data_IF_247582039968
#
_entry.id   IF_247582039968
#
_cell.length_a   1.000
_cell.length_b   1.000
_cell.length_c   1.000
_cell.angle_alpha   90.00
_cell.angle_beta   90.00
_cell.angle_gamma   90.00
#
_symmetry.space_group_name_H-M   'P 1'
#
loop_
_entity.id
_entity.type
_entity.pdbx_description
1 polymer ?
#
# COMPACT_ATOMS: atom_id res chain seq x y z
N UNK A 1 -5.73 43.04 3.64
CA UNK A 1 -7.16 43.78 3.89
C UNK A 1 -7.64 42.47 3.61
N UNK A 2 -7.77 41.21 2.54
CA UNK A 2 -8.75 40.34 2.57
C UNK A 2 -8.91 39.17 3.88
N UNK A 3 -7.89 39.12 4.77
CA UNK A 3 -8.52 39.03 6.35
C UNK A 3 -9.00 39.38 7.02
N UNK A 4 -9.27 40.59 7.20
CA UNK A 4 -9.91 41.14 8.18
C UNK A 4 -11.54 41.34 7.62
N UNK A 5 -11.92 41.22 6.43
CA UNK A 5 -13.38 41.22 5.88
C UNK A 5 -14.14 39.64 6.30
N UNK A 6 -13.16 38.90 5.92
CA UNK A 6 -13.72 37.21 5.82
C UNK A 6 -13.57 36.79 7.61
N UNK A 7 -12.79 36.97 8.72
CA UNK A 7 -12.86 37.25 10.07
C UNK A 7 -14.33 37.65 10.31
N UNK A 8 -14.63 39.44 9.64
CA UNK A 8 -16.13 39.80 10.32
C UNK A 8 -17.03 38.99 9.96
N UNK A 9 -16.53 38.56 8.76
CA UNK A 9 -18.19 37.52 8.20
C UNK A 9 -18.01 36.21 8.88
N UNK A 10 -17.23 35.55 8.97
CA UNK A 10 -16.84 34.12 9.86
C UNK A 10 -17.77 34.67 11.40
N UNK A 11 -17.35 35.83 12.25
CA UNK A 11 -18.05 36.50 13.36
C UNK A 11 -19.36 36.64 13.30
N UNK A 12 -19.79 37.07 12.52
CA UNK A 12 -21.44 37.16 12.47
C UNK A 12 -21.88 36.06 11.56
N UNK A 13 -21.62 35.32 11.00
CA UNK A 13 -22.24 33.97 10.40
C UNK A 13 -22.73 33.23 11.50
N UNK A 14 -24.73 32.86 11.38
CA UNK A 14 -25.28 32.10 12.20
C UNK A 14 -24.33 31.19 12.28
N UNK A 15 -25.37 29.80 13.87
CA UNK A 15 -24.98 28.75 13.31
C UNK A 15 -25.73 27.48 13.09
N UNK A 16 -25.10 26.86 12.11
CA UNK A 16 -25.91 26.22 11.44
C UNK A 16 -26.89 25.53 11.81
N UNK A 17 -28.45 25.36 11.65
CA UNK A 17 -28.96 24.71 12.01
C UNK A 17 -29.17 22.74 11.72
N UNK A 18 -29.17 22.05 12.99
CA UNK A 18 -29.59 20.84 13.10
C UNK A 18 -31.02 20.00 13.01
N UNK A 19 -30.73 19.37 11.68
CA UNK A 19 -30.40 18.75 10.38
C UNK A 19 -30.11 19.98 10.12
N UNK A 20 -28.89 19.65 9.24
CA UNK A 20 -28.79 20.84 8.13
C UNK A 20 -29.58 21.17 6.84
N UNK A 21 -30.27 21.92 6.27
CA UNK A 21 -31.28 22.65 5.61
C UNK A 21 -30.25 21.76 4.53
N UNK A 22 -31.22 21.06 3.34
CA UNK A 22 -30.81 20.25 2.23
C UNK A 22 -29.90 21.31 0.91
N UNK A 23 -29.92 22.52 0.85
CA UNK A 23 -29.35 23.29 0.31
C UNK A 23 -27.90 23.42 0.93
N UNK A 24 -27.54 23.32 1.48
CA UNK A 24 -26.38 23.59 2.76
C UNK A 24 -25.57 22.39 2.29
N UNK A 25 -26.09 21.09 2.51
CA UNK A 25 -25.07 19.86 2.51
C UNK A 25 -25.22 19.94 0.69
N UNK A 26 -26.06 20.34 0.03
CA UNK A 26 -25.58 20.71 -1.48
C UNK A 26 -24.76 21.27 -1.83
N UNK A 27 -24.69 22.97 -1.09
CA UNK A 27 -23.31 23.33 -1.05
C UNK A 27 -22.13 22.99 -1.02
N UNK A 28 -22.08 22.27 0.28
CA UNK A 28 -21.01 21.34 0.45
C UNK A 28 -20.33 20.41 -0.54
N UNK A 29 -21.62 19.52 -0.79
CA UNK A 29 -20.92 19.10 -2.01
C UNK A 29 -20.28 19.67 -3.02
N UNK A 30 -21.00 20.72 -3.69
CA UNK A 30 -20.33 21.69 -4.47
C UNK A 30 -18.93 22.13 -4.17
N UNK A 31 -18.69 22.01 -3.01
CA UNK A 31 -17.57 22.92 -2.83
C UNK A 31 -16.38 21.60 -2.84
N UNK A 32 -17.36 20.17 -2.26
CA UNK A 32 -16.39 18.84 -2.39
C UNK A 32 -15.63 18.22 -3.77
N UNK A 33 -16.41 18.75 -4.78
CA UNK A 33 -16.71 18.43 -6.41
C UNK A 33 -15.65 19.72 -7.22
N UNK A 34 -15.18 20.36 -6.68
CA UNK A 34 -14.46 20.95 -7.10
C UNK A 34 -13.15 21.28 -7.56
N UNK A 35 -12.33 20.03 -7.09
CA UNK A 35 -10.96 19.90 -7.88
C UNK A 35 -10.77 20.83 -6.58
N UNK A 36 -9.21 20.99 -7.66
CA UNK A 36 -7.84 21.85 -6.78
C UNK A 36 -8.37 22.94 -5.74
N UNK A 37 -9.52 23.86 -6.14
CA UNK A 37 -9.88 24.94 -5.39
C UNK A 37 -10.59 24.57 -4.21
N UNK A 38 -10.95 23.66 -4.18
CA UNK A 38 -11.48 22.74 -2.51
C UNK A 38 -10.53 23.24 -1.25
N UNK A 39 -9.29 22.95 -1.91
CA UNK A 39 -7.81 22.80 -1.03
C UNK A 39 -7.90 24.68 -0.50
N UNK A 40 -8.27 25.91 -1.26
CA UNK A 40 -8.01 26.95 -1.07
C UNK A 40 -9.28 26.98 -0.20
N UNK A 41 -10.37 26.85 -0.76
CA UNK A 41 -11.86 27.22 0.19
C UNK A 41 -11.50 25.99 1.22
N UNK A 42 -11.57 25.22 1.71
CA UNK A 42 -11.52 24.57 2.89
C UNK A 42 -10.22 25.69 3.99
N UNK A 43 -9.08 25.88 3.44
CA UNK A 43 -8.73 26.20 4.52
C UNK A 43 -8.47 28.05 4.09
N UNK A 44 -9.20 28.35 3.55
CA UNK A 44 -9.75 29.83 3.86
C UNK A 44 -11.07 29.71 4.68
N UNK A 45 -11.99 29.06 4.61
CA UNK A 45 -12.88 28.49 6.18
C UNK A 45 -12.50 28.04 7.24
N UNK A 46 -11.12 27.31 6.98
CA UNK A 46 -10.55 26.87 8.69
C UNK A 46 -9.65 27.98 8.97
N UNK A 47 -9.06 28.91 8.31
CA UNK A 47 -8.51 30.08 8.72
C UNK A 47 -9.21 30.64 9.60
N UNK A 48 -10.66 31.14 9.13
CA UNK A 48 -11.64 31.89 9.80
C UNK A 48 -12.26 31.09 10.84
N UNK A 49 -12.33 30.37 11.25
CA UNK A 49 -12.89 28.94 12.05
C UNK A 49 -14.05 28.50 11.94
N UNK A 50 -14.50 29.25 10.59
CA UNK A 50 -15.99 28.90 10.13
C UNK A 50 -15.64 27.62 9.80
N UNK A 51 -15.04 26.61 9.19
CA UNK A 51 -14.71 25.16 9.09
C UNK A 51 -15.04 24.24 10.55
N UNK A 52 -14.20 24.59 11.09
CA UNK A 52 -14.72 23.82 12.60
C UNK A 52 -15.90 23.98 13.33
N UNK A 53 -16.58 25.17 12.95
CA UNK A 53 -18.03 25.62 13.18
C UNK A 53 -18.60 24.17 12.55
N UNK A 54 -18.84 23.95 11.30
CA UNK A 54 -19.33 23.05 10.45
C UNK A 54 -19.45 21.96 10.86
N UNK A 55 -17.52 21.49 11.01
CA UNK A 55 -17.52 20.36 11.02
C UNK A 55 -16.29 20.62 12.40
N UNK A 56 -17.07 19.89 13.59
CA UNK A 56 -16.29 20.32 14.98
C UNK A 56 -15.21 18.90 15.25
N UNK A 57 -15.41 18.20 14.84
CA UNK A 57 -14.22 16.84 14.93
C UNK A 57 -13.30 17.08 14.08
N UNK A 58 -12.89 18.11 13.10
CA UNK A 58 -11.85 18.21 12.13
C UNK A 58 -11.12 18.74 12.91
N UNK A 59 -11.34 19.58 14.55
CA UNK A 59 -10.00 19.54 15.21
C UNK A 59 -8.75 18.65 15.66
N UNK A 60 -9.41 17.67 16.00
CA UNK A 60 -8.67 16.62 16.27
C UNK A 60 -7.44 16.00 15.17
N UNK A 61 -7.78 16.33 13.48
CA UNK A 61 -7.11 16.03 12.30
C UNK A 61 -6.49 16.94 12.13
N UNK A 62 -6.84 18.49 12.45
CA UNK A 62 -5.98 19.69 12.14
C UNK A 62 -4.98 19.99 12.53
N UNK A 63 -3.48 20.24 11.30
CA UNK A 63 -2.42 20.18 11.12
C UNK A 63 -1.30 18.92 12.10
N UNK A 64 -2.21 17.91 12.40
CA UNK A 64 -2.13 16.97 12.48
C UNK A 64 -0.69 15.90 11.72
N UNK A 65 0.72 15.90 12.15
CA UNK A 65 1.70 15.13 11.49
C UNK A 65 1.23 13.22 10.60
N UNK A 66 1.50 12.84 9.82
CA UNK A 66 1.43 11.74 9.51
C UNK A 66 2.44 10.92 10.33
N UNK A 67 1.75 9.57 10.22
CA UNK A 67 2.49 9.28 11.17
C UNK A 67 3.45 8.10 9.84
N UNK A 68 2.85 8.15 9.22
CA UNK A 68 3.78 6.87 7.84
C UNK A 68 5.09 7.98 7.05
N UNK A 69 5.66 7.20 6.62
CA UNK A 69 6.94 8.51 5.48
C UNK A 69 6.25 8.17 4.09
N UNK A 70 5.00 7.37 3.82
CA UNK A 70 4.80 6.91 2.54
C UNK A 70 3.45 8.63 2.69
N UNK A 71 3.07 9.28 3.76
CA UNK A 71 2.25 10.66 3.80
C UNK A 71 2.62 11.57 3.10
N UNK A 72 2.82 12.88 2.22
CA UNK A 72 3.02 14.01 2.21
C UNK A 72 2.57 15.19 3.10
N UNK A 73 1.31 14.83 3.22
CA UNK A 73 0.69 16.04 3.93
C UNK A 73 0.54 15.65 5.02
N UNK A 74 0.20 16.69 6.22
CA UNK A 74 -0.80 16.17 7.75
C UNK A 74 -2.08 15.77 7.13
N UNK A 75 -2.71 15.26 8.11
CA UNK A 75 -4.06 14.15 7.82
C UNK A 75 -5.01 15.33 7.55
N UNK A 76 -5.40 16.40 8.14
CA UNK A 76 -6.76 17.50 7.11
C UNK A 76 -5.95 17.60 5.93
N UNK A 77 -4.72 18.11 5.55
CA UNK A 77 -4.54 17.88 4.01
C UNK A 77 -4.85 17.04 3.47
N UNK A 78 -4.44 15.64 3.68
CA UNK A 78 -4.29 14.62 3.10
C UNK A 78 -6.17 14.23 2.63
N UNK A 79 -6.79 14.63 3.66
CA UNK A 79 -8.00 14.25 3.22
C UNK A 79 -8.88 15.31 2.36
N UNK A 80 -8.30 16.41 2.32
CA UNK A 80 -8.68 17.54 1.54
C UNK A 80 -8.40 16.98 -0.17
N UNK A 81 -6.72 16.58 -0.04
CA UNK A 81 -6.17 16.30 -1.23
C UNK A 81 -6.88 14.89 -1.87
N UNK A 82 -7.47 13.88 -0.93
CA UNK A 82 -8.07 13.03 -1.27
C UNK A 82 -9.52 13.26 -2.22
N UNK A 83 -10.22 14.32 -1.26
CA UNK A 83 -11.37 15.03 -1.82
C UNK A 83 -11.44 15.62 -3.57
N UNK A 84 -9.93 16.30 -3.48
CA UNK A 84 -9.65 16.67 -5.19
C UNK A 84 -9.41 15.37 -5.78
N UNK A 85 -8.99 14.50 -5.56
CA UNK A 85 -9.03 13.20 -6.25
C UNK A 85 -9.84 11.97 -6.56
N UNK A 86 -10.73 12.38 -5.52
CA UNK A 86 -12.27 11.72 -5.72
C UNK A 86 -13.15 12.65 -6.83
N UNK A 87 -12.70 13.85 -6.94
CA UNK A 87 -14.32 14.65 -8.01
C UNK A 87 -13.84 14.12 -9.63
N UNK A 88 -12.15 13.94 -10.49
CA UNK A 88 -12.35 13.07 -11.54
C UNK A 88 -13.36 11.61 -11.62
N UNK A 89 -13.64 11.20 -10.63
CA UNK A 89 -13.88 10.03 -10.31
C UNK A 89 -15.25 9.68 -10.14
N UNK A 90 -16.03 10.89 -10.02
CA UNK A 90 -17.33 11.16 -9.56
C UNK A 90 -18.20 9.89 -10.79
N UNK A 91 -17.84 10.88 -11.54
CA UNK A 91 -18.73 9.99 -13.13
C UNK A 91 -18.78 8.53 -13.11
N UNK A 92 -17.33 7.57 -11.96
CA UNK A 92 -17.36 6.57 -12.33
C UNK A 92 -18.04 5.69 -11.50
N UNK A 93 -18.83 6.31 -10.51
CA UNK A 93 -19.27 6.01 -9.07
C UNK A 93 -21.16 6.24 -9.44
N UNK A 94 -22.21 5.24 -9.11
CA UNK A 94 -23.59 5.44 -8.84
C UNK A 94 -23.94 7.02 -7.79
N UNK A 95 -22.70 7.05 -6.65
CA UNK A 95 -23.35 7.66 -5.47
C UNK A 95 -21.79 8.45 -5.48
N UNK A 96 -22.10 9.68 -6.39
CA UNK A 96 -20.76 10.34 -5.89
C UNK A 96 -20.43 11.77 -4.92
N UNK A 97 -21.96 11.78 -4.72
CA UNK A 97 -21.80 12.31 -3.08
C UNK A 97 -21.57 11.26 -2.04
N UNK A 98 -21.67 10.25 -1.59
CA UNK A 98 -20.82 9.41 -0.66
C UNK A 98 -19.40 9.48 -0.56
N UNK A 99 -18.88 9.57 -2.62
CA UNK A 99 -17.72 8.99 -2.38
C UNK A 99 -16.93 10.46 -1.88
N UNK A 100 -17.80 11.84 -2.52
CA UNK A 100 -17.67 13.31 -1.64
C UNK A 100 -16.99 13.34 -0.38
N UNK A 101 -17.73 12.73 0.43
CA UNK A 101 -17.99 13.04 2.24
C UNK A 101 -16.86 11.75 2.19
N UNK A 102 -16.93 10.34 2.02
CA UNK A 102 -16.18 9.72 2.21
C UNK A 102 -14.75 10.12 2.00
N UNK A 103 -14.33 10.46 0.92
CA UNK A 103 -12.76 10.85 0.73
C UNK A 103 -12.75 12.14 1.73
N UNK A 104 -13.93 13.36 1.98
CA UNK A 104 -13.49 13.96 3.64
C UNK A 104 -13.31 13.66 4.78
N UNK A 105 -13.59 12.24 4.90
CA UNK A 105 -14.05 11.65 6.79
C UNK A 105 -13.29 10.42 6.46
N UNK A 106 -13.01 10.15 5.04
CA UNK A 106 -12.32 8.85 6.02
C UNK A 106 -11.44 8.25 6.77
N UNK A 107 -10.16 9.47 7.30
CA UNK A 107 -9.41 9.46 8.05
C UNK A 107 -10.03 10.53 9.31
N UNK A 108 -11.19 11.21 9.54
CA UNK A 108 -12.15 11.56 10.93
C UNK A 108 -11.43 11.51 12.31
N UNK A 109 -11.49 9.55 12.41
CA UNK A 109 -11.19 9.10 13.46
C UNK A 109 -9.16 9.09 13.98
N UNK A 110 -8.85 9.75 13.38
CA UNK A 110 -7.10 9.77 13.89
C UNK A 110 -6.63 10.87 14.66
N UNK A 111 -5.65 10.77 15.12
CA UNK A 111 -5.46 11.37 15.88
C UNK A 111 -5.56 11.52 17.95
N UNK A 112 -6.37 10.39 17.64
CA UNK A 112 -7.66 9.73 19.04
C UNK A 112 -6.78 8.91 19.78
N UNK A 113 -5.82 7.93 18.84
CA UNK A 113 -5.18 6.77 20.45
C UNK A 113 -6.02 5.61 20.19
N UNK A 114 -6.66 5.57 19.32
CA UNK A 114 -8.11 4.11 18.92
C UNK A 114 -7.86 3.85 17.43
N UNK A 115 -8.17 2.88 17.03
CA UNK A 115 -8.39 2.17 15.56
C UNK A 115 -9.45 3.42 15.01
N UNK A 116 -9.14 4.08 14.04
CA UNK A 116 -9.43 5.67 13.65
C UNK A 116 -10.37 4.83 12.58
N UNK A 117 -10.46 3.63 11.96
CA UNK A 117 -11.47 3.45 10.85
C UNK A 117 -12.69 3.23 11.72
N UNK A 118 -12.58 2.82 12.60
CA UNK A 118 -13.79 1.92 13.96
C UNK A 118 -14.25 3.14 14.39
N UNK A 119 -13.55 4.08 14.90
CA UNK A 119 -14.06 5.45 15.51
C UNK A 119 -14.08 6.43 14.41
N UNK A 120 -13.66 6.35 13.27
CA UNK A 120 -14.32 7.39 12.17
C UNK A 120 -15.47 7.02 11.91
N UNK A 121 -15.38 5.47 11.64
CA UNK A 121 -17.43 5.16 11.67
C UNK A 121 -18.66 5.40 12.48
N UNK A 122 -18.29 5.70 13.44
CA UNK A 122 -18.59 5.88 14.59
C UNK A 122 -18.79 7.47 14.66
N UNK A 123 -18.06 8.54 14.30
CA UNK A 123 -18.47 9.92 14.10
C UNK A 123 -19.08 9.74 13.12
N UNK A 124 -18.93 9.03 11.62
CA UNK A 124 -19.51 9.08 10.50
C UNK A 124 -21.37 8.78 10.85
N UNK A 125 -21.41 8.30 11.62
CA UNK A 125 -22.76 8.09 12.43
C UNK A 125 -23.67 9.32 12.68
N UNK A 126 -22.58 10.38 13.29
CA UNK A 126 -23.09 11.13 14.22
C UNK A 126 -23.00 12.53 13.16
N UNK A 127 -22.16 12.17 12.23
CA UNK A 127 -22.15 13.70 11.28
C UNK A 127 -23.11 13.42 10.42
N UNK A 128 -23.50 12.41 9.87
CA UNK A 128 -24.35 12.01 9.24
C UNK A 128 -26.03 12.68 9.26
N UNK A 129 -26.11 12.16 9.73
CA UNK A 129 -27.82 12.97 10.85
C UNK A 129 -27.60 14.52 10.77
N UNK A 130 -26.80 14.76 11.29
CA UNK A 130 -26.24 16.29 11.20
C UNK A 130 -26.34 16.83 10.41
N UNK A 131 -25.63 16.82 9.01
CA UNK A 131 -26.03 17.22 7.92
C UNK A 131 -27.03 16.88 6.71
N UNK A 132 -28.10 16.52 7.90
CA UNK A 132 -29.63 15.85 7.33
C UNK A 132 -29.77 15.25 5.77
N UNK A 133 -28.26 13.75 5.77
CA UNK A 133 -28.14 12.35 5.37
C UNK A 133 -29.71 11.77 5.62
N UNK A 134 -30.02 10.99 4.69
CA UNK A 134 -31.26 9.87 4.96
C UNK A 134 -30.12 8.90 5.67
N UNK A 135 -30.74 8.36 6.62
CA UNK A 135 -30.32 7.02 7.81
C UNK A 135 -29.86 6.13 6.52
N UNK A 136 -30.23 5.47 5.33
CA UNK A 136 -29.06 4.57 4.27
C UNK A 136 -28.11 5.16 3.91
N UNK A 137 -28.25 6.24 3.66
CA UNK A 137 -26.71 7.08 3.12
C UNK A 137 -26.01 6.70 4.55
N UNK A 138 -26.09 7.48 5.43
CA UNK A 138 -24.92 7.92 7.02
C UNK A 138 -24.83 5.86 6.70
N UNK A 139 -25.57 5.00 7.10
CA UNK A 139 -24.78 3.74 7.26
C UNK A 139 -23.81 3.40 6.42
N UNK A 140 -24.28 3.49 4.70
CA UNK A 140 -23.30 3.59 3.48
C UNK A 140 -21.89 4.31 3.81
N UNK A 141 -22.06 5.53 4.33
CA UNK A 141 -20.88 6.57 4.94
C UNK A 141 -20.14 6.25 5.83
N UNK A 142 -20.81 5.49 6.99
CA UNK A 142 -20.09 4.70 8.21
C UNK A 142 -19.18 3.84 7.40
N UNK A 143 -20.20 2.69 7.02
CA UNK A 143 -19.18 1.34 5.90
C UNK A 143 -18.10 1.70 5.34
N UNK A 144 -17.90 3.30 4.67
CA UNK A 144 -17.06 3.64 3.62
C UNK A 144 -15.82 3.81 4.57
N UNK A 145 -16.01 4.25 5.46
CA UNK A 145 -15.05 4.76 6.60
C UNK A 145 -14.82 3.86 7.12
N UNK A 146 -15.88 2.67 7.70
CA UNK A 146 -15.30 1.76 7.99
C UNK A 146 -13.97 1.08 7.46
N UNK A 147 -14.62 0.89 6.42
CA UNK A 147 -13.66 -0.06 5.59
C UNK A 147 -12.46 0.57 4.37
N UNK A 148 -12.37 1.68 4.60
CA UNK A 148 -11.52 2.65 3.47
C UNK A 148 -10.15 1.93 3.21
N UNK A 149 -9.40 1.07 4.58
CA UNK A 149 -8.01 0.31 4.07
C UNK A 149 -8.46 -1.28 3.78
N UNK A 150 -10.05 -1.76 3.39
CA UNK A 150 -10.01 -3.13 3.22
C UNK A 150 -9.61 -3.74 1.98
N UNK A 151 -9.70 -2.68 0.53
CA UNK A 151 -9.29 -3.32 -0.51
C UNK A 151 -7.80 -3.17 -0.79
N UNK A 152 -7.09 -1.99 -0.01
CA UNK A 152 -5.53 -2.12 -0.32
C UNK A 152 -4.97 -3.15 0.25
N UNK A 153 -5.24 -3.35 1.50
CA UNK A 153 -4.64 -4.56 2.43
C UNK A 153 -4.76 -5.87 1.96
N UNK A 154 -6.50 -5.78 1.66
CA UNK A 154 -6.47 -7.46 1.02
C UNK A 154 -5.72 -7.66 -0.42
N UNK A 155 -5.78 -6.49 -1.01
CA UNK A 155 -5.14 -7.11 -2.81
C UNK A 155 -3.52 -6.15 -2.52
N UNK A 156 -3.07 -6.51 -1.64
CA UNK A 156 -1.56 -6.56 -1.66
C UNK A 156 -1.02 -7.58 -0.80
N UNK A 157 -1.79 -7.88 0.27
CA UNK A 157 -1.73 -8.80 1.79
C UNK A 157 -2.32 -9.75 1.44
N UNK A 158 -3.02 -10.40 0.99
CA UNK A 158 -3.89 -12.03 0.71
C UNK A 158 -3.04 -12.46 -0.93
N UNK A 159 -3.57 -13.54 -1.02
CA UNK A 159 -3.59 -14.59 -1.88
C UNK A 159 -5.14 -14.15 -2.79
N UNK A 160 -4.96 -13.43 -3.62
CA UNK A 160 -6.39 -13.55 -4.63
C UNK A 160 -6.55 -14.37 -5.58
N UNK A 161 -5.83 -15.58 -5.64
CA UNK A 161 -6.36 -16.48 -6.56
C UNK A 161 -6.94 -17.46 -5.13
N UNK A 162 -7.10 -17.34 -3.99
CA UNK A 162 -7.79 -18.11 -3.34
C UNK A 162 -9.32 -17.66 -2.94
N UNK A 163 -10.41 -18.13 -3.67
CA UNK A 163 -11.60 -18.16 -3.49
C UNK A 163 -12.32 -17.55 -2.06
N UNK A 164 -11.50 -18.05 -0.84
CA UNK A 164 -11.64 -17.27 0.68
C UNK A 164 -11.53 -16.30 0.89
N UNK A 165 -10.65 -15.58 0.33
CA UNK A 165 -10.18 -14.45 0.15
C UNK A 165 -11.07 -13.49 -0.10
N UNK A 166 -11.80 -13.84 -1.28
CA UNK A 166 -12.06 -12.85 -2.13
C UNK A 166 -13.88 -13.04 -1.61
N UNK A 167 -14.40 -14.36 -1.38
CA UNK A 167 -15.95 -14.36 -0.63
C UNK A 167 -15.63 -13.55 1.04
N UNK A 168 -14.39 -13.59 1.50
CA UNK A 168 -14.26 -12.57 2.85
C UNK A 168 -14.61 -11.21 2.83
N UNK A 169 -13.87 -10.82 1.73
CA UNK A 169 -14.33 -9.31 1.18
C UNK A 169 -15.68 -9.19 1.07
N UNK A 170 -15.60 -9.91 -0.22
CA UNK A 170 -17.33 -9.36 -0.20
C UNK A 170 -18.09 -9.48 1.11
N UNK A 171 -17.95 -10.58 1.84
CA UNK A 171 -18.97 -10.79 2.89
C UNK A 171 -18.72 -9.67 4.52
N UNK A 172 -17.42 -9.05 4.35
CA UNK A 172 -16.99 -7.61 5.30
C UNK A 172 -17.74 -6.73 4.46
N UNK A 173 -18.04 -6.47 3.21
CA UNK A 173 -18.51 -5.63 2.58
C UNK A 173 -20.64 -5.78 2.62
N UNK A 174 -20.79 -6.84 3.14
CA UNK A 174 -22.60 -7.20 3.23
C UNK A 174 -23.07 -7.57 1.36
N UNK A 175 -21.95 -7.97 1.12
CA UNK A 175 -22.01 -8.57 -0.33
C UNK A 175 -22.94 -6.90 -1.07
N UNK A 176 -22.56 -6.07 -0.87
CA UNK A 176 -23.28 -4.52 -1.41
C UNK A 176 -22.45 -3.96 -2.36
N UNK A 177 -22.75 -4.32 -3.72
CA UNK A 177 -21.97 -3.99 -5.01
C UNK A 177 -21.86 -2.12 -5.04
N UNK A 178 -22.84 -1.45 -4.16
CA UNK A 178 -22.75 -0.01 -4.28
C UNK A 178 -21.82 0.19 -3.57
N UNK A 179 -21.79 -0.05 -2.26
CA UNK A 179 -20.49 -0.16 -1.33
C UNK A 179 -19.12 -0.18 -2.29
N UNK A 180 -18.82 -1.02 -2.15
CA UNK A 180 -17.50 -2.11 -3.53
C UNK A 180 -17.61 -0.96 -4.26
N UNK A 181 -18.29 -0.36 -5.28
CA UNK A 181 -17.93 0.79 -6.32
C UNK A 181 -17.47 1.54 -5.58
N UNK A 182 -18.32 2.36 -4.72
CA UNK A 182 -17.83 3.33 -4.49
C UNK A 182 -16.20 3.58 -3.59
N UNK A 183 -16.58 2.16 -2.87
CA UNK A 183 -14.73 1.83 -1.91
C UNK A 183 -13.66 1.88 -3.14
N UNK A 184 -13.83 1.26 -3.78
CA UNK A 184 -13.19 1.37 -4.91
C UNK A 184 -12.39 2.75 -5.39
N UNK A 185 -13.09 3.57 -5.56
CA UNK A 185 -13.02 5.05 -6.32
C UNK A 185 -12.14 5.57 -4.90
N UNK A 186 -12.75 5.88 -3.91
CA UNK A 186 -12.28 6.07 -2.83
C UNK A 186 -10.53 5.46 -2.57
N UNK A 187 -10.44 4.34 -2.41
CA UNK A 187 -8.87 3.92 -2.39
C UNK A 187 -8.31 4.56 -3.74
N UNK A 188 -8.53 4.68 -4.79
CA UNK A 188 -7.92 5.19 -5.88
C UNK A 188 -7.11 6.76 -5.45
N UNK A 189 -8.75 7.27 -4.81
CA UNK A 189 -8.82 8.66 -4.40
C UNK A 189 -7.48 9.12 -3.44
N UNK A 190 -7.47 8.32 -2.56
CA UNK A 190 -6.57 8.00 -1.11
C UNK A 190 -5.27 7.61 -1.65
N UNK A 191 -5.07 6.90 -2.12
CA UNK A 191 -4.10 6.03 -2.28
C UNK A 191 -3.10 7.76 -3.57
N UNK A 192 -3.56 8.28 -4.39
CA UNK A 192 -2.79 9.50 -5.27
C UNK A 192 -2.90 10.49 -3.97
N UNK A 193 -3.66 10.98 -3.05
CA UNK A 193 -3.42 11.92 -2.01
C UNK A 193 -2.44 11.54 -1.00
N UNK A 194 -2.05 10.31 -0.90
CA UNK A 194 -0.86 9.51 0.11
C UNK A 194 0.30 10.03 -0.63
N UNK A 195 0.81 9.90 -1.23
CA UNK A 195 2.42 10.31 -1.92
C UNK A 195 2.78 9.90 -3.33
N UNK A 196 3.71 10.30 -3.63
CA UNK A 196 3.88 9.99 -4.98
C UNK A 196 4.41 8.21 -5.33
N UNK A 197 3.76 7.86 -6.47
CA UNK A 197 4.24 6.00 -6.55
C UNK A 197 3.06 5.24 -5.75
N UNK A 198 2.38 5.71 -4.73
CA UNK A 198 1.57 4.98 -3.84
C UNK A 198 0.72 4.50 -4.24
N UNK A 199 0.14 4.68 -5.59
CA UNK A 199 -1.13 4.46 -6.50
C UNK A 199 -0.25 4.35 -7.90
N UNK A 200 0.11 2.78 -8.14
CA UNK A 200 1.11 2.43 -8.67
C UNK A 200 -0.13 1.79 -10.25
N UNK A 201 0.44 1.23 -11.43
CA UNK A 201 -0.14 0.65 -12.19
C UNK A 201 -0.03 -0.66 -11.82
N UNK A 202 0.56 -1.35 -10.91
CA UNK A 202 0.47 -2.99 -10.61
C UNK A 202 -0.74 -3.06 -9.68
N UNK A 203 -0.49 -2.00 -8.29
CA UNK A 203 -1.83 -1.47 -7.31
C UNK A 203 -3.08 -1.46 -7.83
N UNK A 204 -2.99 -1.09 -9.00
CA UNK A 204 -4.20 -0.38 -9.55
C UNK A 204 -4.60 -2.04 -10.03
N UNK A 205 -3.93 -2.23 -10.89
CA UNK A 205 -3.91 -4.07 -11.40
C UNK A 205 -4.27 -4.78 -9.81
N UNK A 206 -3.95 -4.91 -8.77
CA UNK A 206 -4.40 -5.64 -8.03
C UNK A 206 -5.81 -5.81 -7.20
N UNK A 207 -5.75 -4.02 -6.98
CA UNK A 207 -7.30 -3.78 -6.79
C UNK A 207 -7.91 -4.17 -7.68
N UNK A 208 -8.06 -3.87 -8.67
CA UNK A 208 -9.21 -4.02 -9.96
C UNK A 208 -9.21 -5.35 -10.36
N UNK A 209 -8.26 -6.27 -10.15
CA UNK A 209 -8.57 -7.70 -10.01
C UNK A 209 -9.39 -8.24 -8.97
N UNK A 210 -9.07 -7.40 -7.34
CA UNK A 210 -9.68 -7.89 -6.26
C UNK A 210 -11.36 -7.86 -6.67
N UNK A 211 -11.26 -6.08 -6.81
CA UNK A 211 -12.83 -5.83 -7.32
C UNK A 211 -13.71 -6.29 -8.58
N UNK A 212 -13.14 -7.12 -9.74
CA UNK A 212 -13.75 -7.39 -10.33
C UNK A 212 -13.97 -9.09 -9.73
N UNK A 213 -12.97 -9.43 -9.45
CA UNK A 213 -13.73 -11.26 -8.85
C UNK A 213 -14.59 -10.73 -7.47
N UNK A 214 -14.52 -9.66 -6.52
CA UNK A 214 -16.17 -9.55 -5.46
C UNK A 214 -16.98 -9.42 -6.23
N UNK A 215 -17.37 -8.74 -7.28
CA UNK A 215 -18.55 -8.32 -8.22
C UNK A 215 -18.77 -9.42 -8.53
N UNK A 216 -17.99 -10.42 -9.23
CA UNK A 216 -18.58 -11.95 -9.77
C UNK A 216 -19.26 -12.35 -8.56
N UNK A 217 -18.65 -12.81 -7.53
CA UNK A 217 -19.01 -13.36 -5.88
C UNK A 217 -20.34 -13.21 -5.63
N UNK A 218 -20.09 -11.42 -5.68
CA UNK A 218 -22.12 -10.55 -5.43
C UNK A 218 -22.79 -11.39 -6.31
N UNK A 219 -22.49 -11.59 -7.67
CA UNK A 219 -23.28 -11.29 -8.52
C UNK A 219 -24.08 -12.78 -8.65
N UNK A 220 -23.32 -13.53 -7.72
CA UNK A 220 -23.38 -15.50 -7.81
C UNK A 220 -22.31 -16.05 -8.81
N UNK A 221 -21.99 -15.52 -9.76
CA UNK A 221 -20.91 -16.00 -10.59
C UNK A 221 -19.85 -16.92 -10.00
N UNK A 222 -19.11 -17.82 -10.81
CA UNK A 222 -18.31 -18.33 -10.32
C UNK A 222 -16.97 -18.20 -10.47
N UNK A 223 -15.95 -17.95 -10.18
CA UNK A 223 -14.99 -17.20 -9.81
C UNK A 223 -14.18 -17.83 -10.76
N UNK A 224 -12.96 -17.13 -12.15
CA UNK A 224 -12.56 -17.82 -12.90
C UNK A 224 -11.49 -19.11 -12.09
N UNK A 225 -11.34 -20.29 -12.68
CA UNK A 225 -10.20 -20.90 -12.25
C UNK A 225 -9.05 -20.44 -12.36
N UNK A 226 -8.26 -20.81 -11.17
CA UNK A 226 -6.85 -20.06 -11.09
C UNK A 226 -6.20 -21.38 -12.38
N UNK A 227 -5.98 -20.42 -14.04
CA UNK A 227 -5.00 -20.65 -14.78
C UNK A 227 -3.85 -20.70 -14.18
N UNK A 228 -3.76 -22.11 -14.19
CA UNK A 228 -2.15 -22.02 -14.12
C UNK A 228 -1.30 -21.41 -14.92
N UNK A 229 -0.33 -20.76 -14.61
CA UNK A 229 0.68 -19.71 -15.04
C UNK A 229 -0.03 -19.10 -16.21
N UNK A 230 0.08 -17.76 -16.74
CA UNK A 230 -0.35 -17.03 -17.87
C UNK A 230 0.30 -18.22 -18.83
N UNK A 231 -0.15 -18.51 -20.29
CA UNK A 231 -0.53 -19.66 -21.16
C UNK A 231 1.85 -19.70 -21.95
N UNK A 232 1.99 -17.92 -21.59
CA UNK A 232 3.51 -17.96 -21.95
C UNK A 232 4.22 -18.80 -20.72
N UNK A 233 3.72 -18.89 -20.01
CA UNK A 233 4.72 -19.86 -18.89
C UNK A 233 4.61 -20.69 -19.04
N UNK A 234 3.71 -21.99 -18.81
CA UNK A 234 3.54 -23.05 -19.61
C UNK A 234 4.48 -23.75 -20.82
N UNK A 235 4.42 -22.61 -21.77
CA UNK A 235 6.21 -23.21 -22.95
C UNK A 235 7.33 -23.14 -22.23
N UNK A 236 7.45 -22.33 -21.00
CA UNK A 236 8.68 -21.96 -20.46
C UNK A 236 9.11 -22.94 -19.21
N UNK A 237 7.96 -23.52 -18.87
CA UNK A 237 7.77 -24.91 -18.19
C UNK A 237 8.25 -25.81 -18.78
N UNK A 238 7.95 -26.03 -19.69
CA UNK A 238 7.93 -27.39 -20.79
C UNK A 238 9.56 -27.87 -20.70
N UNK A 239 10.35 -27.14 -21.24
CA UNK A 239 12.11 -27.62 -21.49
C UNK A 239 12.42 -27.71 -19.40
N UNK A 240 11.64 -27.12 -18.87
CA UNK A 240 12.14 -27.58 -17.28
C UNK A 240 13.78 -26.43 -17.55
N UNK A 241 13.85 -25.98 -18.14
CA UNK A 241 15.52 -24.67 -17.72
C UNK A 241 15.36 -23.34 -16.97
N UNK A 242 16.40 -22.55 -17.44
CA UNK A 242 16.12 -21.22 -16.82
C UNK A 242 16.04 -20.85 -17.47
N UNK A 243 15.32 -19.45 -17.34
CA UNK A 243 14.38 -18.49 -18.12
C UNK A 243 14.83 -17.19 -17.96
N UNK A 244 15.02 -16.18 -18.76
CA UNK A 244 15.10 -14.72 -18.16
C UNK A 244 14.31 -14.21 -19.23
N UNK A 245 13.42 -13.22 -19.44
CA UNK A 245 12.66 -12.30 -20.60
C UNK A 245 12.85 -10.87 -20.24
N UNK A 246 13.38 -9.86 -20.88
CA UNK A 246 13.05 -7.89 -20.15
C UNK A 246 12.31 -7.96 -21.38
N UNK A 247 11.22 -7.23 -20.97
CA UNK A 247 10.44 -6.31 -21.66
C UNK A 247 10.32 -5.02 -21.48
N UNK A 248 10.32 -3.90 -22.59
CA UNK A 248 10.00 -2.48 -22.46
C UNK A 248 8.37 -2.23 -21.33
N UNK A 249 9.02 -1.51 -20.21
CA UNK A 249 7.50 -0.81 -19.44
C UNK A 249 7.56 0.07 -20.07
N UNK A 250 6.60 0.73 -19.23
CA UNK A 250 6.04 2.17 -18.98
C UNK A 250 7.36 2.97 -18.24
N UNK A 251 7.88 3.98 -19.42
CA UNK A 251 8.99 5.12 -19.06
C UNK A 251 10.33 4.24 -19.36
N UNK A 252 11.13 4.74 -18.08
CA UNK A 252 12.14 3.90 -17.79
C UNK A 252 12.49 2.63 -17.41
N UNK A 253 11.37 2.23 -16.96
CA UNK A 253 10.45 0.60 -16.57
C UNK A 253 10.77 -0.54 -17.31
N UNK A 254 11.49 -1.38 -16.78
CA UNK A 254 11.38 -2.66 -17.54
C UNK A 254 10.42 -3.85 -16.70
N UNK A 255 10.15 -4.76 -17.52
CA UNK A 255 9.29 -6.19 -17.17
C UNK A 255 10.22 -6.95 -17.12
N UNK A 256 10.57 -7.58 -15.88
CA UNK A 256 11.41 -9.26 -16.49
C UNK A 256 11.30 -10.17 -15.61
N UNK A 257 11.58 -10.85 -16.45
CA UNK A 257 10.51 -12.14 -15.91
C UNK A 257 11.83 -13.36 -15.36
N UNK A 258 11.70 -14.06 -14.70
CA UNK A 258 12.80 -14.89 -14.11
C UNK A 258 12.05 -15.75 -14.01
N UNK A 259 12.15 -17.50 -14.75
CA UNK A 259 11.89 -18.91 -14.10
C UNK A 259 12.98 -19.75 -14.28
N UNK A 260 12.25 -20.65 -13.32
CA UNK A 260 13.31 -21.72 -13.19
C UNK A 260 12.76 -23.11 -12.53
N UNK A 261 13.06 -24.65 -12.68
CA UNK A 261 12.15 -25.36 -11.69
C UNK A 261 12.68 -24.60 -10.43
N UNK A 262 11.43 -25.23 -9.39
CA UNK A 262 11.39 -24.44 -8.15
C UNK A 262 12.01 -25.06 -7.53
N UNK A 263 12.72 -24.12 -6.48
CA UNK A 263 14.17 -24.74 -5.35
C UNK A 263 14.16 -23.21 -4.48
N UNK A 264 14.53 -24.00 -3.22
CA UNK A 264 14.66 -22.98 -1.62
C UNK A 264 15.59 -21.64 -2.42
N UNK A 265 15.33 -20.38 -2.17
CA UNK A 265 16.07 -19.54 -2.43
C UNK A 265 16.12 -18.69 -3.34
N UNK A 266 15.07 -19.56 -4.79
CA UNK A 266 15.14 -18.72 -6.06
C UNK A 266 14.78 -17.43 -5.99
N UNK A 267 14.17 -17.17 -5.19
CA UNK A 267 13.30 -15.39 -5.23
C UNK A 267 14.63 -14.55 -4.53
N UNK A 268 15.38 -15.13 -3.52
CA UNK A 268 16.68 -14.48 -3.23
C UNK A 268 17.52 -14.02 -3.74
N UNK A 269 18.50 -15.35 -4.80
CA UNK A 269 18.95 -15.38 -6.14
C UNK A 269 18.31 -14.33 -7.13
N UNK A 270 17.50 -14.33 -7.28
CA UNK A 270 16.89 -13.56 -8.78
C UNK A 270 16.72 -11.97 -8.49
N UNK A 271 16.12 -11.65 -7.09
CA UNK A 271 16.29 -10.19 -6.46
C UNK A 271 17.93 -10.08 -6.74
N UNK A 272 19.01 -10.73 -6.21
CA UNK A 272 20.03 -10.54 -6.16
C UNK A 272 20.90 -10.18 -7.12
N UNK A 273 20.33 -11.00 -8.24
CA UNK A 273 20.69 -10.71 -9.97
C UNK A 273 20.92 -9.37 -10.21
N UNK A 274 19.41 -9.53 -10.17
CA UNK A 274 18.86 -7.96 -10.84
C UNK A 274 19.56 -6.88 -9.84
N UNK A 275 19.81 -6.83 -8.30
CA UNK A 275 20.73 -5.67 -7.93
C UNK A 275 21.79 -5.54 -8.15
N UNK A 276 22.82 -6.72 -8.38
CA UNK A 276 24.07 -6.61 -8.89
C UNK A 276 24.10 -6.05 -10.05
N UNK A 277 23.01 -6.16 -10.82
CA UNK A 277 23.32 -5.48 -12.16
C UNK A 277 22.89 -3.74 -12.27
N UNK A 278 22.61 -3.23 -10.86
CA UNK A 278 22.58 -2.34 -10.28
C UNK A 278 21.18 -1.90 -11.12
N UNK A 279 19.73 -3.23 -10.81
CA UNK A 279 18.60 -2.67 -11.37
C UNK A 279 17.49 -2.18 -9.74
N UNK A 280 17.02 -1.30 -9.90
CA UNK A 280 15.96 -1.04 -8.45
C UNK A 280 14.90 -1.17 -8.63
N UNK A 281 14.52 -2.52 -8.37
CA UNK A 281 13.31 -3.38 -8.16
C UNK A 281 12.17 -2.22 -7.90
N UNK A 282 10.99 -2.43 -8.31
CA UNK A 282 9.54 -1.16 -8.01
C UNK A 282 8.42 -2.12 -7.35
N UNK A 283 8.14 -3.47 -8.03
CA UNK A 283 7.57 -4.70 -7.61
C UNK A 283 8.24 -5.60 -7.97
N UNK A 284 7.66 -6.67 -7.70
CA UNK A 284 7.76 -8.01 -7.32
C UNK A 284 6.44 -9.15 -7.65
N UNK A 285 6.50 -10.19 -7.93
CA UNK A 285 5.32 -11.30 -7.76
C UNK A 285 5.78 -12.43 -7.84
N UNK A 286 5.82 -13.52 -6.87
CA UNK A 286 6.18 -14.74 -7.18
C UNK A 286 4.96 -15.55 -7.11
N UNK A 287 5.15 -17.15 -8.23
CA UNK A 287 4.45 -17.98 -8.46
C UNK A 287 4.71 -19.19 -8.52
N UNK A 288 4.49 -20.29 -8.20
CA UNK A 288 5.24 -21.74 -8.44
C UNK A 288 3.81 -22.23 -8.94
N UNK A 289 4.10 -23.39 -10.08
CA UNK A 289 3.08 -24.05 -10.82
C UNK A 289 3.99 -25.47 -10.98
N UNK A 290 3.46 -26.52 -10.94
CA UNK A 290 4.38 -27.74 -10.99
C UNK A 290 5.67 -27.74 -10.52
N UNK A 291 6.06 -27.43 -9.90
CA UNK A 291 7.19 -27.30 -9.38
C UNK A 291 8.37 -26.42 -10.64
N UNK A 292 7.54 -25.73 -11.02
CA UNK A 292 8.78 -24.39 -11.75
C UNK A 292 7.64 -23.07 -10.99
N UNK A 293 8.93 -22.46 -10.47
CA UNK A 293 8.54 -21.37 -10.15
C UNK A 293 8.81 -20.05 -11.38
N UNK A 294 8.00 -19.10 -11.11
CA UNK A 294 8.22 -17.40 -11.81
C UNK A 294 7.99 -16.50 -11.27
N UNK A 295 9.12 -15.51 -11.27
CA UNK A 295 8.98 -14.06 -10.77
C UNK A 295 9.07 -13.28 -11.61
N UNK A 296 7.99 -12.52 -11.26
CA UNK A 296 8.11 -11.49 -12.43
C UNK A 296 8.39 -10.05 -11.54
N UNK A 297 9.21 -9.20 -12.33
CA UNK A 297 9.80 -7.94 -11.82
C UNK A 297 9.63 -6.59 -12.45
N UNK A 298 9.04 -5.59 -12.04
CA UNK A 298 9.32 -4.28 -12.42
C UNK A 298 10.45 -3.48 -12.21
N UNK A 299 11.45 -3.53 -12.77
CA UNK A 299 12.71 -2.93 -12.40
C UNK A 299 12.78 -1.36 -13.18
N UNK A 300 14.00 -0.74 -12.75
CA UNK A 300 14.76 0.61 -13.62
C UNK A 300 15.99 0.72 -13.35
N UNK A 301 17.07 0.63 -14.23
CA UNK A 301 18.41 1.06 -14.30
C UNK A 301 18.29 2.07 -13.08
N UNK A 302 19.30 1.84 -12.34
CA UNK A 302 20.02 3.17 -12.06
C UNK A 302 20.72 4.22 -12.18
N UNK A 303 21.77 3.84 -13.26
CA UNK A 303 22.28 4.22 -14.42
C UNK A 303 22.82 3.19 -14.93
N UNK A 304 23.57 3.97 -16.43
CA UNK A 304 23.71 3.08 -17.75
C UNK A 304 22.23 2.62 -17.94
N UNK A 305 22.62 1.83 -19.04
CA UNK A 305 21.72 0.88 -20.11
C UNK A 305 21.26 -0.23 -19.11
N UNK A 306 20.18 -0.88 -19.82
CA UNK A 306 19.53 -2.29 -18.73
C UNK A 306 20.85 -3.05 -19.50
N UNK A 307 20.98 -4.27 -18.39
CA UNK A 307 21.68 -5.63 -19.14
C UNK A 307 20.58 -6.53 -20.27
N UNK A 308 21.61 -6.86 -21.23
CA UNK A 308 20.78 -8.19 -21.79
C UNK A 308 20.26 -9.16 -20.99
N UNK A 309 19.39 -9.63 -21.52
CA UNK A 309 18.32 -10.90 -21.08
C UNK A 309 19.31 -12.37 -20.96
N UNK A 310 20.47 -12.75 -21.86
CA UNK A 310 21.61 -13.26 -21.97
C UNK A 310 22.13 -13.77 -21.05
N UNK A 311 22.51 -12.23 -20.46
CA UNK A 311 23.99 -11.93 -18.85
C UNK A 311 22.56 -12.12 -17.75
N UNK A 312 21.77 -11.65 -17.73
CA UNK A 312 21.01 -12.13 -16.26
C UNK A 312 20.59 -13.56 -16.23
N UNK A 313 20.47 -14.13 -17.49
CA UNK A 313 20.03 -15.31 -17.53
C UNK A 313 21.20 -16.11 -16.94
N UNK A 314 22.34 -15.77 -17.53
CA UNK A 314 23.55 -16.70 -17.17
C UNK A 314 23.88 -16.64 -15.70
N UNK A 315 24.04 -15.45 -15.26
CA UNK A 315 24.56 -15.65 -13.61
C UNK A 315 23.22 -15.93 -12.80
N UNK A 316 22.38 -16.01 -13.25
CA UNK A 316 20.84 -16.39 -12.39
C UNK A 316 21.10 -18.08 -12.27
N UNK A 317 21.51 -18.79 -13.65
CA UNK A 317 21.72 -20.01 -13.69
C UNK A 317 22.94 -20.43 -12.61
N UNK A 318 24.29 -19.77 -12.84
CA UNK A 318 25.36 -19.86 -12.10
C UNK A 318 24.56 -19.35 -10.48
N UNK A 319 23.77 -18.44 -10.26
CA UNK A 319 23.35 -18.57 -8.91
C UNK A 319 22.72 -19.56 -8.36
N UNK A 320 21.79 -20.29 -9.31
CA UNK A 320 21.01 -21.61 -8.91
C UNK A 320 21.64 -22.67 -8.76
N UNK A 321 22.77 -23.01 -9.38
CA UNK A 321 23.48 -24.11 -9.65
C UNK A 321 24.49 -24.36 -8.51
N UNK A 322 24.85 -22.61 -8.01
CA UNK A 322 25.49 -22.36 -6.45
C UNK A 322 27.40 -22.42 -7.05
N UNK A 323 27.46 -21.99 -8.40
CA UNK A 323 28.95 -21.28 -9.09
C UNK A 323 29.11 -19.87 -8.87
N UNK A 324 28.12 -19.50 -8.28
CA UNK A 324 28.05 -17.79 -8.40
C UNK A 324 27.51 -17.54 -6.72
N UNK A 325 28.51 -16.96 -6.01
CA UNK A 325 27.30 -16.39 -4.85
C UNK A 325 27.50 -15.32 -4.36
N UNK A 326 26.02 -14.73 -5.65
CA UNK A 326 25.54 -13.38 -5.39
C UNK A 326 24.98 -13.01 -4.37
N UNK A 327 24.29 -13.44 -3.21
CA UNK A 327 24.15 -13.50 -2.52
C UNK A 327 25.16 -13.07 -1.25
N UNK A 328 26.09 -13.34 -1.09
CA UNK A 328 27.51 -13.16 -0.23
C UNK A 328 28.18 -12.09 -1.44
N UNK A 329 28.23 -11.88 -2.27
CA UNK A 329 28.53 -10.76 -3.04
C UNK A 329 27.58 -9.51 -2.64
N UNK A 330 26.11 -9.85 -2.65
CA UNK A 330 25.61 -8.43 -2.16
C UNK A 330 25.74 -8.25 -0.22
N UNK A 331 25.69 -9.26 0.13
CA UNK A 331 25.72 -8.93 1.76
C UNK A 331 27.22 -7.99 2.11
N UNK A 332 28.19 -8.10 1.16
CA UNK A 332 29.52 -7.63 1.52
C UNK A 332 28.87 -6.14 1.29
N UNK A 333 28.98 -5.61 -0.18
CA UNK A 333 28.25 -4.57 -1.12
C UNK A 333 27.32 -3.49 -0.07
N UNK A 334 26.19 -4.60 0.77
CA UNK A 334 25.39 -3.71 1.53
C UNK A 334 26.57 -3.68 3.00
N UNK A 335 27.25 -4.15 3.68
CA UNK A 335 28.24 -4.02 4.53
C UNK A 335 28.90 -2.84 4.47
N UNK A 336 29.73 -2.50 3.02
CA UNK A 336 30.83 -1.83 2.69
C UNK A 336 29.74 -0.40 2.74
N UNK A 337 28.51 0.03 2.11
CA UNK A 337 27.59 1.04 1.89
C UNK A 337 27.51 1.68 3.16
N UNK A 338 27.18 0.71 4.41
CA UNK A 338 26.42 0.95 5.99
C UNK A 338 28.24 1.71 6.42
N UNK A 339 28.53 0.41 6.54
CA UNK A 339 30.06 1.11 7.28
C UNK A 339 30.65 2.56 6.32
N UNK A 340 30.32 2.59 5.09
CA UNK A 340 31.30 4.00 4.66
C UNK A 340 29.85 5.25 5.05
N UNK A 341 28.51 4.92 5.13
CA UNK A 341 27.35 5.97 5.73
C UNK A 341 27.82 6.30 7.08
N UNK A 342 27.99 5.27 8.22
CA UNK A 342 28.52 6.05 9.54
C UNK A 342 29.72 6.05 9.83
N UNK A 343 30.91 5.76 8.90
CA UNK A 343 32.19 7.01 8.93
C UNK A 343 31.69 8.51 8.43
N UNK A 344 31.40 8.53 7.23
CA UNK A 344 30.61 10.41 6.77
C UNK A 344 29.84 10.28 7.82
N UNK A 345 29.18 10.62 8.41
CA UNK A 345 27.56 10.44 9.71
C UNK A 345 29.44 10.78 11.10
N UNK A 346 30.05 10.42 11.48
CA UNK A 346 30.93 10.50 12.41
C UNK A 346 31.73 11.99 11.87
N UNK A 347 32.26 11.99 10.87
CA UNK A 347 33.28 12.76 9.95
C UNK A 347 32.16 14.50 10.04
N UNK A 348 30.95 14.45 9.76
CA UNK A 348 30.17 15.83 9.68
C UNK A 348 29.52 16.40 10.84
N UNK A 349 31.10 16.77 11.99
CA UNK A 349 30.54 17.93 12.71
C UNK A 349 30.52 19.18 12.41
N UNK A 350 29.65 19.80 12.27
CA UNK A 350 29.56 21.54 12.17
C UNK A 350 28.41 21.56 10.82
N UNK A 351 27.08 21.81 11.11
CA UNK A 351 26.07 22.47 10.66
C UNK A 351 24.67 21.55 10.68
N UNK A 352 23.70 22.27 10.90
CA UNK A 352 22.37 21.64 11.07
C UNK A 352 21.51 20.10 11.18
N UNK A 353 21.97 19.78 11.71
CA UNK A 353 21.26 18.62 11.30
C UNK A 353 19.88 18.55 10.42
N UNK A 354 19.78 17.96 9.33
CA UNK A 354 18.65 17.75 8.29
C UNK A 354 18.86 16.47 8.72
N UNK A 355 17.90 16.54 10.20
CA UNK A 355 16.91 15.56 10.37
C UNK A 355 15.96 14.65 9.02
N UNK A 356 16.20 13.97 8.16
CA UNK A 356 15.51 13.45 7.71
C UNK A 356 14.58 12.25 8.64
N UNK A 357 13.76 12.62 9.41
CA UNK A 357 13.34 11.67 10.44
C UNK A 357 12.31 10.59 9.09
N UNK A 358 12.99 10.10 9.50
CA UNK A 358 12.49 8.61 8.46
C UNK A 358 12.32 7.82 9.67
N UNK A 359 10.88 6.71 9.65
CA UNK A 359 10.15 6.28 10.19
C UNK A 359 11.17 5.01 10.55
N UNK A 360 10.95 4.54 11.61
CA UNK A 360 11.89 2.90 11.94
C UNK A 360 11.61 2.33 11.24
N UNK A 361 11.84 1.20 10.69
CA UNK A 361 11.76 0.36 10.04
C UNK A 361 10.85 -0.48 10.89
N UNK A 362 9.74 -1.26 10.08
CA UNK A 362 8.61 -1.90 10.93
C UNK A 362 8.38 -2.99 10.44
N UNK A 363 8.18 -4.46 11.26
CA UNK A 363 7.84 -5.43 10.88
C UNK A 363 5.86 -5.99 11.44
N UNK A 364 5.38 -6.02 10.03
CA UNK A 364 4.03 -6.06 10.77
C UNK A 364 3.61 -7.92 10.36
N UNK A 365 3.07 -8.12 11.48
CA UNK A 365 2.36 -9.84 11.18
C UNK A 365 0.87 -9.69 11.15
N UNK A 366 0.67 -10.49 9.90
CA UNK A 366 -0.86 -10.12 9.58
C UNK A 366 -1.68 -11.82 9.51
N UNK A 367 -3.01 -11.86 10.18
CA UNK A 367 -3.38 -12.74 10.30
C UNK A 367 -3.74 -13.83 9.24
N UNK A 368 -3.53 -14.90 9.31
CA UNK A 368 -4.10 -16.03 7.56
C UNK A 368 -5.16 -16.71 8.01
N UNK A 369 -5.86 -16.97 7.28
CA UNK A 369 -7.01 -18.25 7.60
C UNK A 369 -6.62 -19.35 7.46
N UNK A 370 -4.56 -19.73 6.93
CA UNK A 370 -4.15 -21.04 6.58
C UNK A 370 -3.42 -21.50 7.73
N UNK A 371 -3.91 -22.22 8.46
CA UNK A 371 -2.88 -22.50 10.15
C UNK A 371 -1.48 -23.25 9.84
N UNK A 372 -1.24 -23.58 8.19
CA UNK A 372 0.42 -23.60 8.11
C UNK A 372 1.20 -22.57 7.21
N UNK A 373 0.43 -21.30 7.65
CA UNK A 373 1.14 -19.97 6.69
C UNK A 373 1.49 -19.17 7.63
N UNK A 374 2.62 -18.09 7.42
CA UNK A 374 2.17 -16.57 8.01
C UNK A 374 2.89 -15.84 7.09
N UNK A 375 2.36 -14.88 7.11
CA UNK A 375 2.07 -13.67 6.44
C UNK A 375 3.20 -12.57 6.93
N UNK A 376 4.08 -12.01 6.50
CA UNK A 376 4.82 -10.67 7.47
C UNK A 376 5.06 -9.79 6.68
N UNK A 377 4.43 -8.53 6.34
CA UNK A 377 4.67 -6.98 5.71
C UNK A 377 5.82 -6.70 6.60
N UNK A 378 6.96 -6.15 5.67
CA UNK A 378 8.36 -5.35 6.15
C UNK A 378 8.11 -3.97 5.23
N UNK A 379 8.34 -3.23 6.53
CA UNK A 379 8.22 -1.54 5.55
C UNK A 379 9.84 -1.28 6.35
N UNK A 380 10.41 -0.43 5.07
CA UNK A 380 11.98 0.38 5.16
C UNK A 380 12.17 1.11 4.23
N UNK A 381 13.57 1.61 4.63
CA UNK A 381 13.98 2.56 3.61
C UNK A 381 14.56 2.02 2.27
N UNK A 382 13.80 1.70 1.24
CA UNK A 382 14.63 1.05 0.10
C UNK A 382 16.07 1.67 -0.26
N UNK A 383 16.61 0.26 -0.05
CA UNK A 383 17.78 -0.22 -0.87
C UNK A 383 17.92 -0.80 -1.55
N UNK A 384 19.13 -0.36 -2.67
CA UNK A 384 19.48 -1.77 -3.64
C UNK A 384 19.71 -3.26 -2.77
N UNK A 385 19.18 -4.09 -3.23
CA UNK A 385 19.29 -5.39 -3.19
C UNK A 385 18.45 -5.71 -1.56
N UNK A 386 17.95 -5.02 -0.96
CA UNK A 386 16.95 -5.30 0.32
C UNK A 386 15.50 -6.49 -0.15
N UNK A 387 15.50 -6.35 -1.29
CA UNK A 387 14.26 -7.72 -1.62
C UNK A 387 15.34 -8.97 -1.70
N UNK A 388 16.14 -9.18 -2.19
CA UNK A 388 17.23 -10.16 -1.76
C UNK A 388 17.92 -10.55 -0.40
N UNK A 389 17.63 -9.61 0.39
CA UNK A 389 18.22 -10.01 1.73
C UNK A 389 17.37 -10.18 2.68
N UNK A 390 15.72 -9.88 2.51
CA UNK A 390 14.66 -9.86 3.44
C UNK A 390 14.44 -11.23 2.76
N UNK A 391 14.16 -11.81 1.72
CA UNK A 391 13.71 -12.99 1.09
C UNK A 391 15.06 -13.38 1.86
N UNK A 392 16.35 -14.02 1.60
CA UNK A 392 17.21 -14.35 2.09
C UNK A 392 17.30 -14.98 3.54
N UNK A 393 16.52 -13.76 4.35
CA UNK A 393 16.49 -13.43 5.82
C UNK A 393 15.35 -15.02 6.42
N UNK A 394 14.67 -14.74 5.20
CA UNK A 394 12.97 -15.87 5.58
C UNK A 394 13.91 -17.23 5.03
N UNK A 395 14.64 -17.54 3.86
CA UNK A 395 14.94 -18.54 3.81
C UNK A 395 16.35 -19.35 4.85
N UNK A 396 17.07 -18.74 5.43
CA UNK A 396 17.91 -18.73 6.59
C UNK A 396 17.24 -18.87 7.77
N UNK A 397 15.70 -18.44 8.27
CA UNK A 397 14.63 -18.90 8.99
C UNK A 397 14.18 -20.39 9.01
N UNK A 398 14.67 -21.46 8.12
CA UNK A 398 13.67 -22.22 7.63
C UNK A 398 12.79 -22.56 6.82
N UNK A 399 12.07 -21.17 6.06
CA UNK A 399 10.52 -21.01 5.34
C UNK A 399 10.90 -20.93 4.38
N UNK A 400 9.80 -21.51 3.48
CA UNK A 400 9.43 -21.41 1.96
C UNK A 400 8.15 -19.89 1.34
N UNK A 401 8.94 -19.62 0.31
CA UNK A 401 8.02 -18.05 0.53
C UNK A 401 6.73 -18.98 -0.83
N UNK A 402 5.67 -18.79 -0.06
CA UNK A 402 4.42 -19.33 -1.08
C UNK A 402 4.13 -18.17 -1.98
N UNK A 403 3.97 -16.96 -1.55
CA UNK A 403 4.21 -15.71 -2.61
C UNK A 403 4.67 -14.87 -2.12
N UNK A 404 5.17 -13.40 -2.74
CA UNK A 404 5.50 -12.41 -2.29
C UNK A 404 4.94 -11.28 -3.23
N UNK A 405 4.89 -10.34 -2.67
CA UNK A 405 3.96 -9.18 -3.15
C UNK A 405 4.75 -7.92 -2.84
N UNK A 406 5.88 -7.42 -3.86
CA UNK A 406 6.70 -6.19 -3.24
C UNK A 406 6.40 -5.10 -3.75
N UNK A 407 6.62 -3.79 -3.37
CA UNK A 407 5.92 -3.03 -3.46
C UNK A 407 6.81 -1.33 -3.09
N UNK A 408 7.73 -0.74 -3.88
CA UNK A 408 8.10 0.51 -3.58
C UNK A 408 8.01 2.09 -3.54
N UNK A 409 7.57 3.05 -2.42
CA UNK A 409 6.71 3.96 -2.74
C UNK A 409 8.05 5.19 -2.01
N UNK A 410 8.31 5.93 -3.41
CA UNK A 410 9.13 6.69 -3.17
C UNK A 410 10.64 6.16 -2.72
N UNK A 411 10.74 6.40 -1.31
CA UNK A 411 12.04 6.04 -0.77
C UNK A 411 11.86 4.66 0.27
N UNK A 412 10.65 4.60 0.16
CA UNK A 412 9.96 3.08 1.23
C UNK A 412 9.44 1.83 0.41
N UNK A 413 10.20 0.77 0.85
CA UNK A 413 9.49 -0.48 0.29
C UNK A 413 8.93 -1.10 1.58
N UNK A 414 7.44 -1.49 0.88
CA UNK A 414 6.34 -2.28 1.84
C UNK A 414 6.38 -3.93 0.72
N UNK A 415 6.86 -4.87 1.44
CA UNK A 415 6.82 -5.72 0.96
C UNK A 415 6.36 -6.69 2.16
N UNK A 416 5.39 -7.27 1.43
CA UNK A 416 4.55 -8.65 1.86
C UNK A 416 4.93 -10.06 0.99
N UNK A 417 4.93 -11.14 2.29
CA UNK A 417 5.57 -12.25 2.10
C UNK A 417 4.72 -13.44 2.73
N UNK A 418 3.72 -14.13 2.29
CA UNK A 418 3.19 -15.29 2.58
C UNK A 418 4.42 -16.58 2.85
N UNK A 419 4.66 -17.51 3.92
CA UNK A 419 5.54 -18.16 4.03
C UNK A 419 5.04 -19.59 4.92
N UNK A 420 5.79 -20.68 4.22
CA UNK A 420 5.33 -21.67 5.31
C UNK A 420 5.74 -21.49 7.04
N UNK A 421 4.52 -21.61 7.68
CA UNK A 421 4.65 -22.23 8.79
C UNK A 421 5.29 -23.65 9.49
N UNK A 422 6.38 -23.67 9.95
CA UNK A 422 7.11 -24.91 9.96
C UNK A 422 6.84 -25.14 11.52
N UNK A 423 7.74 -25.30 12.52
CA UNK A 423 7.49 -25.55 13.69
C UNK A 423 6.61 -24.24 14.42
N UNK A 424 6.52 -24.33 15.79
CA UNK A 424 5.75 -22.85 16.95
C UNK A 424 6.78 -22.14 16.90
N UNK A 425 7.96 -22.50 16.68
CA UNK A 425 9.02 -21.26 16.62
C UNK A 425 9.67 -20.81 15.38
N UNK A 426 9.22 -20.59 14.32
CA UNK A 426 8.97 -20.43 13.25
C UNK A 426 8.98 -18.61 13.23
N UNK A 427 7.79 -18.75 12.99
CA UNK A 427 7.54 -17.19 13.73
C UNK A 427 8.66 -16.13 14.13
N UNK A 428 9.14 -16.69 15.02
CA UNK A 428 10.18 -16.45 16.12
C UNK A 428 11.61 -16.01 15.26
N UNK A 429 12.06 -17.25 14.66
CA UNK A 429 13.03 -17.12 13.57
C UNK A 429 12.88 -16.35 12.63
N UNK A 430 11.73 -16.12 12.12
CA UNK A 430 11.53 -15.11 10.66
C UNK A 430 11.63 -13.57 11.63
N UNK A 431 11.38 -13.61 12.42
CA UNK A 431 11.42 -12.06 13.52
C UNK A 431 12.53 -11.83 13.21
N UNK A 432 13.13 -12.82 14.07
CA UNK A 432 14.94 -12.54 14.40
C UNK A 432 16.04 -12.42 12.97
N UNK A 433 15.59 -13.11 12.27
CA UNK A 433 16.35 -12.97 11.01
C UNK A 433 16.29 -11.68 10.21
N UNK A 434 14.46 -11.13 9.90
CA UNK A 434 14.37 -9.94 9.36
C UNK A 434 14.87 -8.72 10.59
N UNK A 435 14.67 -8.92 11.60
CA UNK A 435 15.49 -7.88 12.30
C UNK A 435 16.97 -7.82 12.25
N UNK A 436 17.98 -8.75 11.90
CA UNK A 436 19.30 -8.75 11.87
C UNK A 436 19.33 -7.88 10.41
N UNK A 437 18.58 -7.79 9.26
CA UNK A 437 18.65 -7.50 7.85
C UNK A 437 18.11 -5.82 8.23
N UNK A 438 17.17 -5.66 9.28
CA UNK A 438 16.63 -3.86 9.25
C UNK A 438 17.82 -3.22 10.09
N UNK A 439 18.46 -3.85 10.85
CA UNK A 439 19.72 -2.91 11.66
C UNK A 439 19.09 -3.50 12.97
N UNK A 440 18.35 -4.36 13.81
CA UNK A 440 18.22 -4.93 15.38
C UNK A 440 17.14 -4.05 15.71
N UNK A 441 17.49 -2.90 16.81
CA UNK A 441 16.74 -2.86 18.46
C UNK A 441 15.45 -1.56 17.71
N UNK A 442 16.10 -0.89 16.78
CA UNK A 442 15.37 0.19 16.21
C UNK A 442 14.01 0.06 15.53
N UNK A 443 13.68 -1.40 14.97
CA UNK A 443 12.53 -2.02 14.06
C UNK A 443 11.37 -1.81 14.98
N UNK A 444 10.53 -1.38 14.87
CA UNK A 444 9.28 -1.94 15.30
C UNK A 444 8.47 -3.04 15.06
N UNK A 445 8.04 -4.17 16.02
CA UNK A 445 6.95 -5.26 15.70
C UNK A 445 5.98 -4.60 16.24
N UNK A 446 4.93 -5.27 15.36
CA UNK A 446 3.34 -5.11 15.21
C UNK A 446 2.91 -6.28 14.55
N UNK A 447 1.88 -6.18 15.40
CA UNK A 447 0.92 -7.03 15.75
C UNK A 447 -0.39 -6.16 14.41
N UNK A 448 -1.02 -6.73 13.62
CA UNK A 448 -2.55 -6.06 12.89
C UNK A 448 -3.52 -6.39 13.78
N UNK A 449 -4.41 -6.12 14.43
CA UNK A 449 -5.39 -5.96 15.26
C UNK A 449 -6.30 -7.15 14.17
N UNK A 450 -6.58 -8.59 14.81
CA UNK A 450 -7.89 -8.99 13.90
C UNK A 450 -9.13 -8.05 13.81
N UNK A 451 -9.38 -7.80 12.61
CA UNK A 451 -10.85 -7.12 12.16
C UNK A 451 -11.58 -8.04 12.45
N UNK A 452 -12.75 -8.03 13.45
CA UNK A 452 -13.73 -8.54 13.83
C UNK A 452 -15.08 -8.08 12.98
#
# INVERSE_FOLDING_TARGET
MIGTASGLVAAAAPEMPEPWPREALDDLLVLLSAGPTTVATIEALDRTGLWGRLLPEWDAIRDLPPRDVAHKWTVDRHVIETTVNAAPLATRVARPDLLALGALLHDIGKGRGVDHSVLGAGLALEIGPRLGMAPADVELLAQLVRHHLLLPVAATRSDLNDPKTIERVSKTLGEDPLLLEVLHALTEADSKATGPGVWSDWKASLIDDLVRRCRMVMAGEPLPKVEPAAPQYLSLAADRGVHVQIKPGGGERLDVVMAAPDQRGLVSKAAAVLALNSLRIHSASASTHEGFAVVEFVVSPLFGSPPEAGLLRQQFTGALGGDVDVLGTLEKRDSDAVGAATRRAGEVQVGVPVTRSTAPPRILWVDTAAADQLIVEVRAMDRLGLLALLTRALERAGTDIVWAKVNTFGSTAADAFCVTAGDAGARDAVEQSLLTVLGGPAVEVLEEPVGD
#
